data_IF_996555140410
#
_entry.id   IF_996555140410
#
_cell.length_a   1.000
_cell.length_b   1.000
_cell.length_c   1.000
_cell.angle_alpha   90.00
_cell.angle_beta   90.00
_cell.angle_gamma   90.00
#
_symmetry.space_group_name_H-M   'P 1'
#
loop_
_entity.id
_entity.type
_entity.pdbx_description
1 polymer ?
#
# COMPACT_ATOMS: atom_id res chain seq x y z
N UNK A 1 -8.62 -8.25 4.53
CA UNK A 1 -8.17 -9.03 4.64
C UNK A 1 -6.88 -9.28 4.28
N UNK A 2 -5.73 -9.83 5.50
CA UNK A 2 -4.24 -9.47 5.60
C UNK A 2 -3.45 -10.39 4.20
N UNK A 3 -3.14 -9.97 3.06
CA UNK A 3 -2.08 -10.23 2.51
C UNK A 3 -0.83 -9.88 2.06
N UNK A 4 0.30 -10.40 1.84
CA UNK A 4 1.47 -10.22 1.41
C UNK A 4 1.71 -10.01 0.11
N UNK A 5 2.21 -9.40 -0.59
CA UNK A 5 2.87 -9.27 -2.25
C UNK A 5 4.29 -8.76 -1.64
N UNK A 6 5.12 -9.68 -3.39
CA UNK A 6 6.42 -9.12 -3.11
C UNK A 6 6.51 -8.30 -4.50
N UNK A 7 7.08 -7.67 -4.72
CA UNK A 7 7.16 -6.13 -4.68
C UNK A 7 9.01 -6.00 -4.75
N UNK A 8 9.31 -5.19 -6.17
CA UNK A 8 10.38 -4.42 -5.91
C UNK A 8 10.01 -2.77 -5.72
N UNK A 9 10.18 -2.10 -4.33
CA UNK A 9 10.66 -1.01 -4.16
C UNK A 9 9.75 0.61 -5.08
N UNK A 10 10.53 0.66 -6.65
CA UNK A 10 9.98 1.05 -7.15
C UNK A 10 8.50 0.93 -7.45
N UNK A 11 7.73 -0.45 -7.48
CA UNK A 11 6.59 -0.74 -8.04
C UNK A 11 5.90 -0.30 -6.51
N UNK A 12 6.22 -0.71 -5.53
CA UNK A 12 5.63 0.10 -3.69
C UNK A 12 5.29 1.30 -4.23
N UNK A 13 6.84 1.69 -4.01
CA UNK A 13 5.98 3.61 -4.48
C UNK A 13 4.67 4.30 -5.32
N UNK A 14 4.73 3.20 -6.85
CA UNK A 14 3.97 2.96 -7.53
C UNK A 14 2.52 2.54 -7.17
N UNK A 15 2.81 1.47 -6.16
CA UNK A 15 0.90 1.11 -5.91
C UNK A 15 0.85 2.15 -4.55
N UNK A 16 1.59 2.38 -3.68
CA UNK A 16 1.22 3.42 -2.42
C UNK A 16 0.51 4.94 -3.16
N UNK A 17 0.89 5.20 -4.22
CA UNK A 17 0.79 6.28 -4.38
C UNK A 17 -0.62 6.55 -5.67
N UNK A 18 -0.51 5.12 -6.13
CA UNK A 18 -2.20 5.03 -6.70
C UNK A 18 -3.30 4.07 -5.88
N UNK A 19 -3.13 3.70 -4.60
CA UNK A 19 -3.56 2.94 -3.70
C UNK A 19 -4.36 3.88 -3.02
N UNK A 20 -4.01 4.99 -2.22
CA UNK A 20 -4.59 5.53 -1.16
C UNK A 20 -4.94 7.01 -1.51
N UNK A 21 -5.93 7.33 -1.86
CA UNK A 21 -6.19 9.21 -2.03
C UNK A 21 -6.14 9.94 -0.92
N UNK A 22 -6.54 9.34 0.40
CA UNK A 22 -5.84 10.57 1.90
C UNK A 22 -5.45 9.08 2.52
N UNK A 23 -4.71 9.90 3.53
CA UNK A 23 -3.72 9.10 4.46
C UNK A 23 -4.23 9.57 5.79
N UNK A 24 -4.29 9.35 6.30
CA UNK A 24 -4.29 8.71 8.05
C UNK A 24 -3.47 8.55 8.84
N UNK A 25 -3.37 9.36 9.93
CA UNK A 25 -1.64 8.79 10.62
C UNK A 25 -2.13 7.38 11.09
N UNK A 26 -0.80 6.77 11.13
CA UNK A 26 -1.22 5.64 11.65
C UNK A 26 -0.74 5.13 13.17
N UNK A 27 -1.84 6.45 14.09
CA UNK A 27 -1.42 6.24 15.30
C UNK A 27 -1.84 4.85 15.99
N UNK A 28 -2.33 3.81 15.77
CA UNK A 28 -2.77 2.63 16.08
C UNK A 28 -1.76 1.82 15.75
N UNK A 29 -0.34 1.51 14.85
CA UNK A 29 0.55 1.65 14.72
C UNK A 29 1.77 1.84 15.59
N UNK A 30 1.46 3.35 15.61
CA UNK A 30 2.46 3.62 16.65
C UNK A 30 2.62 3.76 17.86
N UNK A 31 1.83 2.57 18.50
CA UNK A 31 1.61 2.14 19.92
C UNK A 31 2.57 0.49 20.09
N UNK A 32 2.96 0.49 18.49
CA UNK A 32 3.52 -1.15 18.76
C UNK A 32 5.18 -0.68 18.96
N UNK A 33 5.62 -1.54 19.56
CA UNK A 33 7.65 -1.68 19.60
C UNK A 33 8.09 -2.08 18.10
N UNK A 34 7.19 -2.71 17.57
CA UNK A 34 8.02 -2.69 16.34
C UNK A 34 8.72 -1.27 15.00
N UNK A 35 9.30 -1.53 14.78
CA UNK A 35 10.16 -0.29 13.99
C UNK A 35 9.69 -0.33 12.51
N UNK A 36 8.03 -0.36 12.46
CA UNK A 36 7.68 -0.54 10.65
C UNK A 36 6.57 0.09 9.95
N UNK A 37 7.28 0.71 8.60
CA UNK A 37 6.62 1.77 8.28
C UNK A 37 5.35 1.03 7.86
N UNK A 38 4.77 1.79 8.45
CA UNK A 38 2.74 1.43 8.01
C UNK A 38 2.23 2.86 7.40
N UNK A 39 1.41 2.51 6.38
CA UNK A 39 0.44 3.30 5.80
C UNK A 39 -1.06 3.12 5.65
N UNK A 40 -1.51 4.02 6.29
CA UNK A 40 -3.21 3.73 7.03
C UNK A 40 -3.81 4.94 6.04
N UNK A 41 -5.40 4.68 5.51
CA UNK A 41 -6.34 5.94 5.06
C UNK A 41 -6.84 5.62 3.83
N UNK A 42 -7.52 5.98 3.64
CA UNK A 42 -8.72 5.73 2.26
C UNK A 42 -8.15 5.27 1.38
N UNK A 43 -8.57 4.48 0.48
CA UNK A 43 -8.24 4.06 -0.83
C UNK A 43 -8.86 5.00 -1.62
N UNK A 44 -8.57 4.73 -2.92
CA UNK A 44 -9.50 5.29 -4.26
C UNK A 44 -10.65 4.87 -4.10
N UNK A 45 -11.27 3.83 -3.73
CA UNK A 45 -12.62 3.14 -4.10
C UNK A 45 -13.21 3.73 -2.23
N UNK A 46 -12.73 4.45 -1.57
CA UNK A 46 -13.40 5.14 -0.66
C UNK A 46 -12.94 4.35 0.64
N UNK A 47 -12.28 2.94 0.29
CA UNK A 47 -12.69 1.76 1.63
C UNK A 47 -11.32 2.36 2.43
N UNK A 48 -11.44 1.73 3.61
CA UNK A 48 -10.25 2.09 4.50
C UNK A 48 -8.82 0.84 4.41
N UNK A 49 -7.96 1.23 4.55
CA UNK A 49 -6.83 0.34 3.97
C UNK A 49 -5.86 0.78 4.85
N UNK A 50 -4.60 -0.33 5.46
CA UNK A 50 -3.42 -0.19 5.81
C UNK A 50 -2.21 -0.78 5.08
N UNK A 51 -0.89 -0.94 4.96
CA UNK A 51 -0.24 -1.16 4.15
C UNK A 51 0.88 -1.19 4.91
N UNK A 52 1.40 -2.33 5.22
CA UNK A 52 2.91 -2.06 6.47
C UNK A 52 3.77 -3.02 5.12
N UNK A 53 5.33 -2.05 5.38
CA UNK A 53 6.19 -2.38 4.37
C UNK A 53 6.74 -3.30 5.25
N UNK A 54 7.69 -4.11 4.20
CA UNK A 54 8.06 -5.39 4.22
C UNK A 54 9.51 -5.51 4.01
N UNK A 55 10.55 -6.02 4.03
CA UNK A 55 12.16 -6.57 3.43
C UNK A 55 11.78 -6.45 1.54
N UNK A 56 10.39 -8.16 1.95
CA UNK A 56 10.47 -8.22 0.51
C UNK A 56 9.45 -7.65 -0.41
N UNK A 57 8.48 -7.04 -0.11
CA UNK A 57 7.45 -5.61 -0.51
C UNK A 57 6.62 -5.30 0.44
N UNK A 58 5.41 -5.66 0.79
CA UNK A 58 4.63 -4.96 1.58
C UNK A 58 3.35 -6.08 1.96
N UNK A 59 2.77 -6.10 3.23
CA UNK A 59 1.17 -6.48 4.02
C UNK A 59 0.49 -5.46 3.97
N UNK A 60 -0.87 -6.13 2.71
CA UNK A 60 -1.57 -5.27 3.15
C UNK A 60 -2.90 -6.04 3.44
N UNK A 61 -3.87 -4.77 4.16
CA UNK A 61 -4.88 -4.94 4.72
C UNK A 61 -5.97 -4.45 4.11
N UNK A 62 -6.76 -4.97 3.30
CA UNK A 62 -7.58 -4.14 2.08
C UNK A 62 -8.44 -5.02 1.75
N UNK A 63 -8.96 -4.35 0.75
CA UNK A 63 -9.57 -5.57 -0.61
C UNK A 63 -8.71 -5.51 -1.75
N UNK A 64 -7.98 -6.52 -1.99
CA UNK A 64 -6.71 -7.23 -2.90
C UNK A 64 -7.11 -7.05 -4.36
N UNK A 65 -8.23 -7.16 -4.77
CA UNK A 65 -8.75 -6.63 -6.25
C UNK A 65 -7.97 -5.41 -6.46
N UNK A 66 -8.29 -4.02 -5.73
CA UNK A 66 -7.18 -2.57 -5.80
C UNK A 66 -5.84 -2.67 -6.24
N UNK A 67 -4.91 -3.78 -5.26
CA UNK A 67 -3.95 -4.39 -5.79
C UNK A 67 -3.70 -4.81 -7.07
N UNK A 68 -4.69 -5.93 -7.12
CA UNK A 68 -4.35 -6.44 -8.62
C UNK A 68 -5.12 -5.47 -9.88
N UNK A 69 -5.90 -4.27 -9.71
CA UNK A 69 -6.22 -3.75 -10.71
C UNK A 69 -5.26 -2.74 -10.46
N UNK A 70 -4.21 -1.99 -9.87
CA UNK A 70 -3.16 -1.18 -9.67
C UNK A 70 -1.93 -1.95 -10.58
N UNK A 71 -1.83 -3.18 -10.60
CA UNK A 71 -0.47 -4.00 -11.03
C UNK A 71 -0.76 -4.42 -12.34
N UNK A 72 -2.19 -4.49 -12.67
CA UNK A 72 -3.38 -4.67 -13.99
C UNK A 72 -2.75 -3.27 -14.93
N UNK A 73 -3.01 -1.77 -14.39
CA UNK A 73 -2.33 -0.64 -15.37
C UNK A 73 -1.59 -0.48 -15.26
N UNK A 74 -1.33 -0.42 -16.59
CA UNK A 74 0.39 0.33 -17.30
C UNK A 74 0.47 1.72 -16.61
N UNK A 75 1.60 1.81 -15.66
CA UNK A 75 2.19 2.93 -15.23
C UNK A 75 2.66 3.68 -16.83
N UNK A 76 1.99 5.26 -16.47
CA UNK A 76 2.09 5.51 -17.83
C UNK A 76 3.36 6.45 -18.17
N UNK A 77 4.56 6.53 -17.27
CA UNK A 77 5.58 7.23 -16.95
C UNK A 77 6.53 6.10 -16.96
N UNK A 78 6.49 5.33 -18.36
CA UNK A 78 7.77 4.76 -18.87
C UNK A 78 8.23 5.69 -19.71
N UNK A 79 8.86 6.58 -19.88
CA UNK A 79 9.54 7.61 -20.86
C UNK A 79 10.09 8.73 -19.79
N UNK A 80 11.39 7.95 -19.75
CA UNK A 80 12.94 9.27 -19.30
C UNK A 80 14.02 8.82 -19.73
#
# INVERSE_FOLDING_TARGET
MLREYACTRRELSCIIGNLFAELDPPCAACDSDADELTISGRTYTGAQAVLTVTEWGFRFDGDPSEIEEIRGKRCLRRGG
#
